data_IF_164797296266
#
_entry.id   IF_164797296266
#
_cell.length_a   1.000
_cell.length_b   1.000
_cell.length_c   1.000
_cell.angle_alpha   90.00
_cell.angle_beta   90.00
_cell.angle_gamma   90.00
#
_symmetry.space_group_name_H-M   'P 1'
#
loop_
_entity.id
_entity.type
_entity.pdbx_description
1 polymer ?
#
# COMPACT_ATOMS: atom_id res chain seq x y z
N UNK A 1 -6.17 18.12 12.04
CA UNK A 1 -5.52 16.00 11.55
C UNK A 1 -4.14 16.18 12.72
N UNK A 2 -4.88 14.48 12.61
CA UNK A 2 -4.17 13.93 13.67
C UNK A 2 -2.73 13.19 12.92
N UNK A 3 -2.09 13.36 11.59
CA UNK A 3 -1.19 13.74 11.39
C UNK A 3 -0.17 14.77 10.88
N UNK A 4 1.02 14.44 10.58
CA UNK A 4 2.42 15.62 10.56
C UNK A 4 2.80 15.03 9.38
N UNK A 5 3.07 15.47 7.93
CA UNK A 5 3.33 14.87 6.81
C UNK A 5 4.64 15.40 6.31
N UNK A 6 5.68 14.66 5.63
CA UNK A 6 6.35 15.14 4.79
C UNK A 6 6.32 14.74 3.50
N UNK A 7 6.62 15.40 2.23
CA UNK A 7 6.26 15.05 1.27
C UNK A 7 7.18 14.40 0.48
N UNK A 8 7.11 13.58 -0.48
CA UNK A 8 8.04 12.76 -1.10
C UNK A 8 6.56 11.63 -2.64
N UNK A 9 6.27 12.95 -3.78
CA UNK A 9 5.94 12.54 -5.12
C UNK A 9 4.48 11.71 -4.77
N UNK A 10 3.52 11.56 -4.39
CA UNK A 10 2.22 11.46 -4.58
C UNK A 10 1.44 10.74 -3.39
N UNK A 11 2.76 10.14 -2.43
CA UNK A 11 2.20 9.17 -1.45
C UNK A 11 3.37 10.28 -0.26
N UNK A 12 2.68 10.59 0.80
CA UNK A 12 3.38 10.87 1.94
C UNK A 12 3.32 10.32 3.66
N UNK A 13 5.09 10.37 3.80
CA UNK A 13 5.09 9.85 4.94
C UNK A 13 4.57 10.48 6.15
N UNK A 14 3.74 10.58 7.30
CA UNK A 14 3.29 11.07 8.29
C UNK A 14 3.25 10.14 9.59
N UNK A 15 3.40 11.05 10.90
CA UNK A 15 2.84 10.48 12.36
C UNK A 15 2.04 10.66 12.54
N UNK A 16 1.16 9.70 13.45
CA UNK A 16 0.37 9.41 14.14
C UNK A 16 0.83 10.62 15.19
N UNK A 17 -0.27 11.67 15.30
CA UNK A 17 -0.25 12.34 16.96
C UNK A 17 -0.40 11.62 17.78
N UNK A 18 0.82 11.99 18.98
CA UNK A 18 0.62 11.10 20.32
C UNK A 18 0.68 9.51 20.14
N UNK A 19 1.22 8.62 19.34
CA UNK A 19 1.63 7.52 18.89
C UNK A 19 2.90 7.22 18.35
N UNK A 20 3.48 8.90 17.52
CA UNK A 20 4.71 8.81 16.98
C UNK A 20 4.92 7.31 15.68
N UNK A 21 3.85 6.72 15.70
CA UNK A 21 3.24 5.54 14.24
C UNK A 21 3.62 6.30 12.77
N UNK A 22 4.63 5.82 12.05
CA UNK A 22 4.33 5.81 11.14
C UNK A 22 3.43 5.52 10.05
N UNK A 23 3.16 6.47 9.16
CA UNK A 23 2.33 5.79 7.97
C UNK A 23 2.23 6.73 6.84
N UNK A 24 1.65 6.26 5.99
CA UNK A 24 1.57 6.24 4.56
C UNK A 24 0.14 7.15 4.23
N UNK A 25 0.49 8.23 3.21
CA UNK A 25 -0.75 8.78 3.18
C UNK A 25 -0.48 8.60 1.52
N UNK A 26 -1.81 8.51 1.12
CA UNK A 26 -1.80 8.78 -0.13
C UNK A 26 -3.10 9.29 -0.23
N UNK A 27 -2.86 10.36 -1.54
CA UNK A 27 -3.51 11.49 -1.85
C UNK A 27 -4.17 11.09 -3.20
N UNK A 28 -5.72 11.20 -3.40
CA UNK A 28 -6.77 11.26 -4.59
C UNK A 28 -7.22 12.64 -4.62
N UNK A 29 -6.94 13.15 -5.50
CA UNK A 29 -7.85 14.40 -6.07
C UNK A 29 -9.33 13.63 -6.85
N UNK A 30 -10.43 13.81 -6.25
CA UNK A 30 -11.87 12.83 -6.63
C UNK A 30 -12.32 13.80 -8.00
N UNK A 31 -11.81 14.97 -8.24
CA UNK A 31 -12.08 15.36 -9.56
C UNK A 31 -11.68 14.96 -11.11
N UNK A 32 -10.14 14.52 -10.72
CA UNK A 32 -9.79 13.88 -11.50
C UNK A 32 -9.87 12.08 -11.80
N UNK A 33 -10.57 11.61 -10.50
CA UNK A 33 -11.22 10.01 -10.95
C UNK A 33 -12.43 10.12 -11.52
N UNK A 34 -12.77 9.39 -12.75
CA UNK A 34 -13.67 9.21 -13.60
C UNK A 34 -14.74 8.18 -13.12
N UNK A 35 -14.42 7.28 -12.25
CA UNK A 35 -15.35 6.42 -11.43
C UNK A 35 -15.32 6.27 -9.34
N UNK A 36 -15.99 7.49 -9.12
CA UNK A 36 -15.65 7.47 -7.78
C UNK A 36 -16.14 6.35 -6.91
N UNK A 37 -16.98 5.90 -7.43
CA UNK A 37 -18.18 4.19 -6.83
C UNK A 37 -17.00 3.19 -6.75
N UNK A 38 -16.07 3.50 -7.82
CA UNK A 38 -14.60 2.29 -7.40
C UNK A 38 -13.74 2.46 -6.46
N UNK A 39 -13.19 3.61 -6.39
CA UNK A 39 -12.62 3.81 -4.94
C UNK A 39 -13.45 3.73 -4.01
N UNK A 40 -14.27 3.88 -3.67
CA UNK A 40 -15.09 3.44 -2.04
C UNK A 40 -15.38 2.41 -2.37
N UNK A 41 -15.57 1.02 -3.10
CA UNK A 41 -15.49 0.33 -3.08
C UNK A 41 -14.36 -0.65 -2.78
N UNK A 42 -13.00 -0.04 -3.26
CA UNK A 42 -11.67 -0.56 -2.93
C UNK A 42 -11.17 -0.45 -1.81
N UNK A 43 -11.67 0.88 -1.28
CA UNK A 43 -11.39 1.08 0.16
C UNK A 43 -12.41 0.28 1.28
N UNK A 44 -13.22 -0.04 0.75
CA UNK A 44 -13.96 -0.60 1.25
C UNK A 44 -13.57 -2.34 1.75
N UNK A 45 -12.96 -3.02 0.54
CA UNK A 45 -12.54 -4.33 0.08
C UNK A 45 -10.91 -4.13 1.26
N UNK A 46 -10.27 -3.06 1.09
CA UNK A 46 -8.50 -3.10 1.70
C UNK A 46 -9.32 -2.78 3.49
N UNK A 47 -10.26 -2.56 3.84
CA UNK A 47 -10.37 -1.91 5.27
C UNK A 47 -11.06 -3.65 5.78
N UNK A 48 -12.03 -4.63 4.58
CA UNK A 48 -11.76 -5.78 5.45
C UNK A 48 -10.58 -6.83 4.70
N UNK A 49 -10.03 -6.41 4.18
CA UNK A 49 -8.60 -7.50 3.74
C UNK A 49 -7.77 -6.99 5.34
N UNK A 50 -7.39 -8.04 5.86
CA UNK A 50 -6.62 -7.74 6.61
C UNK A 50 -5.81 -9.11 6.82
N UNK A 51 -4.50 -9.12 6.19
CA UNK A 51 -3.48 -10.22 6.14
C UNK A 51 -2.24 -9.53 6.22
N UNK A 52 -1.20 -10.69 6.67
CA UNK A 52 0.01 -10.28 7.14
C UNK A 52 1.03 -9.71 5.49
N UNK A 53 0.39 -10.07 4.78
CA UNK A 53 0.87 -9.80 3.31
C UNK A 53 0.25 -9.18 2.20
N UNK A 54 -0.49 -8.30 3.02
CA UNK A 54 -0.96 -7.25 2.74
C UNK A 54 -0.74 -5.82 3.01
N UNK A 55 -0.41 -5.08 2.84
CA UNK A 55 -0.14 -3.35 3.23
C UNK A 55 -2.07 -2.87 3.99
N UNK A 56 -1.82 -3.09 5.43
CA UNK A 56 -3.21 -2.45 6.35
C UNK A 56 -3.75 -0.89 5.69
N UNK A 57 -4.93 -1.08 5.65
CA UNK A 57 -5.32 -0.17 5.51
C UNK A 57 -5.83 0.26 7.00
N UNK A 58 -5.29 1.61 7.47
CA UNK A 58 -5.80 2.48 8.49
C UNK A 58 -6.72 3.29 8.75
N UNK A 59 -6.90 4.61 8.09
CA UNK A 59 -8.26 5.21 8.34
C UNK A 59 -8.03 6.09 6.41
N UNK A 60 -9.17 6.56 6.36
CA UNK A 60 -9.39 7.43 5.02
C UNK A 60 -9.88 8.93 5.96
N UNK A 61 -9.65 10.26 4.77
CA UNK A 61 -10.54 10.99 5.08
C UNK A 61 -10.63 11.38 3.58
N UNK A 62 -12.02 12.70 3.98
CA UNK A 62 -12.16 13.78 2.83
C UNK A 62 -11.68 14.72 3.29
N UNK A 63 -10.98 15.84 2.67
CA UNK A 63 -10.94 16.89 2.63
C UNK A 63 -10.42 17.83 1.87
N UNK A 64 -11.33 18.62 1.85
CA UNK A 64 -11.71 19.40 0.67
C UNK A 64 -12.16 18.58 -0.57
N UNK A 65 -11.70 18.57 -2.01
CA UNK A 65 -11.96 17.32 -2.94
C UNK A 65 -11.14 16.34 -2.44
N UNK A 66 -10.28 16.45 -2.01
CA UNK A 66 -9.47 15.19 -2.38
C UNK A 66 -9.53 13.71 -1.04
N UNK A 67 -9.44 12.77 -1.46
CA UNK A 67 -9.74 12.07 -0.49
C UNK A 67 -7.97 11.41 -0.07
N UNK A 68 -8.19 11.42 1.32
CA UNK A 68 -6.56 10.69 2.40
C UNK A 68 -6.92 9.23 2.43
N UNK A 69 -6.12 8.31 2.34
CA UNK A 69 -5.86 7.16 2.74
C UNK A 69 -4.40 6.63 3.21
N UNK A 70 -5.22 6.55 4.59
CA UNK A 70 -3.88 5.82 5.34
C UNK A 70 -3.67 4.94 5.80
N UNK A 71 -2.58 4.49 5.48
CA UNK A 71 -1.90 3.08 5.87
C UNK A 71 -0.81 3.04 6.20
N UNK A 72 -0.19 1.46 6.59
CA UNK A 72 0.80 1.23 7.61
C UNK A 72 2.03 1.70 6.57
N UNK A 73 3.28 2.33 7.04
CA UNK A 73 4.84 2.19 6.16
C UNK A 73 5.23 1.56 6.23
N UNK A 74 5.63 1.43 5.07
CA UNK A 74 6.73 0.25 5.03
C UNK A 74 8.27 0.64 4.54
N UNK A 75 8.73 0.48 6.13
CA UNK A 75 10.01 1.50 5.55
C UNK A 75 11.30 1.15 4.52
N UNK A 76 11.72 -0.13 4.76
CA UNK A 76 12.09 -0.89 3.58
C UNK A 76 12.17 -0.31 2.22
N UNK A 77 11.30 -0.12 1.66
CA UNK A 77 10.70 0.88 0.33
C UNK A 77 10.38 -0.63 -0.28
N UNK A 78 10.40 -0.55 -1.59
CA UNK A 78 9.80 -1.32 -2.79
C UNK A 78 10.77 -2.22 -3.19
N UNK A 79 9.98 -3.49 -3.53
CA UNK A 79 11.66 -4.58 -3.97
C UNK A 79 12.08 -4.25 -5.32
N UNK A 80 11.37 -3.17 -5.98
CA UNK A 80 12.23 -2.26 -6.74
C UNK A 80 13.70 -1.32 -6.40
N UNK A 81 13.42 -0.70 -5.18
CA UNK A 81 14.31 -0.07 -4.75
C UNK A 81 15.47 -0.95 -4.04
N UNK A 82 14.85 -2.51 -3.68
CA UNK A 82 16.13 -3.54 -3.08
C UNK A 82 16.76 -3.93 -4.98
N UNK A 83 16.04 -4.37 -5.49
CA UNK A 83 17.02 -5.00 -7.14
C UNK A 83 17.44 -4.16 -7.43
N UNK A 84 17.45 -2.78 -7.54
CA UNK A 84 18.15 -1.83 -8.17
C UNK A 84 19.60 -1.58 -7.52
N UNK A 85 19.93 -1.88 -5.95
CA UNK A 85 20.86 -1.78 -5.23
C UNK A 85 21.43 -3.21 -4.81
N UNK A 86 20.90 -4.31 -4.66
CA UNK A 86 21.39 -5.44 -4.50
C UNK A 86 21.17 -6.63 -5.23
N UNK A 87 21.72 -7.24 -5.37
CA UNK A 87 21.63 -8.71 -6.12
C UNK A 87 21.34 -9.77 -4.95
N UNK A 88 19.77 -10.50 -5.21
CA UNK A 88 19.24 -11.36 -4.32
C UNK A 88 19.53 -12.39 -4.06
N UNK A 89 19.58 -13.98 -3.36
CA UNK A 89 20.15 -14.84 -3.56
C UNK A 89 18.39 -15.49 -4.33
N UNK A 90 18.84 -16.66 -4.25
CA UNK A 90 17.56 -17.52 -4.75
C UNK A 90 16.91 -17.84 -3.58
N UNK A 91 17.40 -18.49 -2.12
CA UNK A 91 16.41 -18.04 -0.92
C UNK A 91 15.51 -16.46 -0.78
N UNK A 92 16.93 -15.64 -0.78
CA UNK A 92 15.63 -14.38 -0.78
C UNK A 92 14.36 -14.15 -1.95
N UNK A 93 14.80 -14.78 -3.35
CA UNK A 93 13.58 -14.82 -4.37
C UNK A 93 12.69 -15.14 -4.00
N UNK A 94 13.29 -17.03 -3.46
CA UNK A 94 11.69 -17.36 -2.95
C UNK A 94 11.08 -17.01 -1.69
N UNK A 95 11.64 -16.49 -0.82
CA UNK A 95 10.70 -15.67 0.28
C UNK A 95 9.71 -14.75 0.23
N UNK A 96 10.23 -14.03 -0.73
CA UNK A 96 9.67 -12.75 -1.35
C UNK A 96 8.58 -13.63 -2.27
N UNK A 97 8.84 -14.01 -3.14
CA UNK A 97 7.39 -14.94 -3.92
C UNK A 97 6.62 -15.57 -3.29
N UNK A 98 6.88 -16.09 -2.38
CA UNK A 98 5.78 -17.11 -1.24
C UNK A 98 5.17 -15.99 -0.31
N UNK A 99 5.61 -15.06 -0.35
CA UNK A 99 4.63 -14.12 0.75
C UNK A 99 4.03 -13.19 -0.14
N UNK A 100 4.54 -12.75 -1.05
CA UNK A 100 3.38 -12.11 -2.03
C UNK A 100 2.28 -12.81 -2.82
N UNK A 101 2.61 -14.13 -2.84
CA UNK A 101 2.04 -14.84 -3.51
C UNK A 101 0.81 -15.73 -2.32
N UNK A 102 1.24 -15.44 -0.95
CA UNK A 102 0.16 -15.71 0.05
C UNK A 102 -0.41 -14.52 0.17
N UNK A 103 -0.11 -13.35 0.37
CA UNK A 103 -0.78 -12.01 -0.36
C UNK A 103 -2.05 -12.16 -1.12
N UNK A 104 -1.76 -12.70 -2.26
CA UNK A 104 -2.55 -12.80 -3.64
C UNK A 104 -3.64 -13.86 -3.28
N UNK A 105 -3.22 -14.99 -2.68
CA UNK A 105 -4.44 -15.83 -2.24
C UNK A 105 -5.56 -15.59 -1.85
N UNK A 106 -5.31 -14.33 -0.61
CA UNK A 106 -5.90 -13.45 0.28
C UNK A 106 -7.02 -12.81 -0.25
N UNK A 107 -6.36 -12.24 -1.28
CA UNK A 107 -7.04 -11.28 -2.11
C UNK A 107 -8.30 -11.67 -2.99
N UNK A 108 -7.35 -12.76 -3.91
CA UNK A 108 -7.98 -14.07 -4.60
C UNK A 108 -9.48 -14.80 -3.70
N UNK A 109 -9.55 -14.94 -2.53
CA UNK A 109 -10.31 -15.76 -1.65
C UNK A 109 -11.66 -14.08 -1.44
N UNK A 110 -11.12 -13.42 -1.25
CA UNK A 110 -12.15 -12.09 -1.11
C UNK A 110 -12.69 -12.01 -2.27
N UNK A 111 -12.28 -12.25 -3.90
CA UNK A 111 -13.30 -11.55 -4.78
C UNK A 111 -12.43 -11.13 -5.44
N UNK A 112 -11.16 -10.56 -4.79
CA UNK A 112 -10.11 -9.19 -5.45
C UNK A 112 -9.13 -9.97 -6.18
N UNK A 113 -9.30 -9.04 -7.50
CA UNK A 113 -7.49 -8.92 -8.37
C UNK A 113 -7.44 -8.21 -8.26
N UNK A 114 -5.98 -8.39 -7.92
CA UNK A 114 -4.90 -7.06 -7.82
C UNK A 114 -4.61 -6.44 -9.12
N UNK A 115 -4.56 -7.18 -10.19
CA UNK A 115 -4.56 -6.18 -11.49
C UNK A 115 -3.36 -5.74 -12.16
N UNK A 116 -2.20 -5.09 -11.14
CA UNK A 116 -0.92 -4.82 -11.02
C UNK A 116 0.26 -5.09 -9.62
N UNK A 117 0.56 -6.20 -10.18
CA UNK A 117 1.59 -6.97 -9.94
C UNK A 117 2.75 -6.87 -10.45
N UNK A 118 3.61 -6.17 -9.77
CA UNK A 118 4.94 -5.17 -9.79
C UNK A 118 6.02 -5.50 -8.54
N UNK A 119 7.12 -5.05 -9.02
CA UNK A 119 8.52 -4.79 -8.08
C UNK A 119 8.05 -3.49 -7.26
N UNK A 120 7.57 -2.73 -7.88
CA UNK A 120 7.01 -1.17 -6.96
C UNK A 120 5.58 -1.54 -5.86
N UNK A 121 5.44 -2.52 -6.42
CA UNK A 121 4.31 -2.66 -5.54
C UNK A 121 4.29 -4.05 -4.31
N UNK A 122 5.23 -4.79 -4.12
CA UNK A 122 5.83 -5.42 -3.17
C UNK A 122 6.62 -4.54 -2.23
N UNK A 123 6.12 -4.14 -1.20
CA UNK A 123 6.77 -3.58 -0.18
C UNK A 123 7.38 -4.38 0.80
N UNK A 124 8.56 -3.63 1.42
CA UNK A 124 9.38 -4.42 2.50
C UNK A 124 8.99 -3.63 3.79
N UNK A 125 9.20 -4.15 4.86
CA UNK A 125 9.60 -3.23 6.27
C UNK A 125 10.91 -3.97 6.56
N UNK A 126 12.06 -3.07 7.50
CA UNK A 126 13.29 -2.94 8.22
C UNK A 126 13.83 -4.94 9.22
N UNK A 127 12.20 -4.95 9.09
CA UNK A 127 12.42 -6.09 10.02
C UNK A 127 11.95 -7.53 9.32
N UNK A 128 11.42 -7.45 7.71
CA UNK A 128 11.99 -8.19 6.68
C UNK A 128 10.40 -8.94 6.57
N UNK A 129 9.56 -7.96 6.76
CA UNK A 129 7.80 -8.03 5.77
C UNK A 129 7.95 -7.70 5.25
N UNK A 130 7.08 -8.67 4.20
CA UNK A 130 7.08 -8.78 2.40
C UNK A 130 5.16 -8.39 2.54
N UNK A 131 4.53 -7.06 1.96
CA UNK A 131 3.65 -7.11 2.10
C UNK A 131 3.34 -6.44 0.26
N UNK A 132 2.23 -6.44 -0.19
CA UNK A 132 1.64 -5.99 -1.51
C UNK A 132 0.63 -5.00 -0.70
N UNK A 133 1.29 -4.08 -1.85
CA UNK A 133 0.67 -2.92 -1.81
C UNK A 133 -0.94 -2.60 -2.76
N UNK A 134 -1.88 -2.42 -2.39
CA UNK A 134 -3.15 -2.42 -3.28
C UNK A 134 -3.25 -0.92 -3.64
N UNK A 135 -3.25 -1.41 -5.26
CA UNK A 135 -2.42 -0.18 -6.15
C UNK A 135 -4.02 0.50 -6.53
N UNK A 136 -4.15 1.79 -5.85
CA UNK A 136 -5.16 2.43 -6.50
C UNK A 136 -4.78 3.49 -7.93
N UNK A 137 -4.17 2.30 -8.88
CA UNK A 137 -4.38 2.52 -10.37
C UNK A 137 -5.89 2.58 -10.98
N UNK A 138 -6.32 3.27 -10.72
CA UNK A 138 -7.50 3.39 -11.71
C UNK A 138 -7.50 3.58 -13.08
N UNK A 139 -7.01 3.00 -13.75
CA UNK A 139 -7.21 2.56 -15.44
C UNK A 139 -6.86 4.28 -15.47
N UNK A 140 -5.80 5.09 -15.93
CA UNK A 140 -5.58 6.27 -16.74
C UNK A 140 -6.33 5.38 -18.08
#
# INVERSE_FOLDING_TARGET
MPYSCSASGGVFTAYQVGTNLSVAIKQMDLDKQPKKDLIINEILVMRASRHTNIVNYIDSFLYKNELWVVMEYMEGGSLTDVVTANLMTEGQIAAVSRETAQGLQHLHKHGVIHRDIKSDNVLLSLTGDIKLSTSFDFLS
#
